data_IF_425360146801
#
_entry.id   IF_425360146801
#
_cell.length_a   1.000
_cell.length_b   1.000
_cell.length_c   1.000
_cell.angle_alpha   90.00
_cell.angle_beta   90.00
_cell.angle_gamma   90.00
#
_symmetry.space_group_name_H-M   'P 1'
#
loop_
_entity.id
_entity.type
_entity.pdbx_description
1 polymer ?
#
# COMPACT_ATOMS: atom_id res chain seq x y z
N UNK A 1 5.29 23.55 7.30
CA UNK A 1 4.20 22.86 7.97
C UNK A 1 5.15 21.98 8.73
N UNK A 2 4.78 21.69 9.98
CA UNK A 2 4.90 21.14 10.42
C UNK A 2 4.00 19.83 10.27
N UNK A 3 4.35 18.12 10.00
CA UNK A 3 3.67 16.82 10.01
C UNK A 3 4.14 15.84 10.97
N UNK A 4 3.16 14.99 11.54
CA UNK A 4 3.67 13.76 12.16
C UNK A 4 3.94 12.64 10.87
N UNK A 5 4.82 12.18 10.84
CA UNK A 5 4.52 10.72 10.56
C UNK A 5 5.39 9.19 10.78
N UNK A 6 4.63 8.56 10.67
CA UNK A 6 4.53 7.21 11.53
C UNK A 6 4.46 5.84 10.90
N UNK A 7 5.67 5.28 10.90
CA UNK A 7 5.48 4.43 9.88
C UNK A 7 6.60 4.79 8.37
N UNK A 8 7.88 4.80 8.56
CA UNK A 8 9.02 5.83 7.81
C UNK A 8 9.55 4.54 7.17
N UNK A 9 9.68 3.51 7.02
CA UNK A 9 9.71 1.98 6.24
C UNK A 9 10.07 2.34 4.75
N UNK A 10 9.86 1.54 3.94
CA UNK A 10 10.13 1.47 2.64
C UNK A 10 9.28 2.34 1.33
N UNK A 11 7.65 2.53 2.46
CA UNK A 11 6.81 3.16 1.42
C UNK A 11 6.80 4.93 2.01
N UNK A 12 6.84 4.59 3.57
CA UNK A 12 6.56 5.85 4.06
C UNK A 12 7.93 6.48 4.36
N UNK A 13 9.17 6.15 4.31
CA UNK A 13 9.74 7.09 3.98
C UNK A 13 10.37 7.80 2.61
N UNK A 14 10.28 7.24 2.00
CA UNK A 14 10.52 8.15 0.40
C UNK A 14 8.83 9.32 0.64
N UNK A 15 7.94 9.00 0.81
CA UNK A 15 6.76 9.79 0.93
C UNK A 15 7.27 11.00 2.17
N UNK A 16 7.58 10.80 3.13
CA UNK A 16 8.14 11.48 4.12
C UNK A 16 9.28 12.41 3.61
N UNK A 17 9.97 11.57 2.99
CA UNK A 17 11.20 12.80 2.08
C UNK A 17 10.60 13.75 0.90
N UNK A 18 9.74 13.39 0.76
CA UNK A 18 8.88 13.94 -0.47
C UNK A 18 8.35 15.18 0.14
N UNK A 19 7.74 15.29 1.34
CA UNK A 19 7.19 16.40 1.70
C UNK A 19 8.40 17.20 2.88
N UNK A 20 9.51 16.82 3.26
CA UNK A 20 10.42 17.40 3.67
C UNK A 20 11.09 18.41 2.29
N UNK A 21 11.16 17.76 1.07
CA UNK A 21 11.90 18.12 0.04
C UNK A 21 10.74 19.31 -0.72
N UNK A 22 9.57 19.49 -0.24
CA UNK A 22 8.71 20.60 -0.51
C UNK A 22 9.06 21.75 0.31
N UNK A 23 9.60 21.53 2.10
CA UNK A 23 10.17 22.81 2.58
C UNK A 23 9.28 22.32 4.04
N UNK A 24 8.57 21.10 4.07
CA UNK A 24 7.66 21.01 5.08
C UNK A 24 8.55 20.33 6.22
N UNK A 25 8.11 20.68 7.70
CA UNK A 25 8.66 19.92 8.77
C UNK A 25 8.42 18.14 8.97
N UNK A 26 8.86 17.63 9.96
CA UNK A 26 8.35 15.86 9.95
C UNK A 26 8.66 16.01 11.15
N UNK A 27 7.73 15.13 12.64
CA UNK A 27 8.24 14.30 14.02
C UNK A 27 7.97 13.04 12.96
N UNK A 28 8.87 12.33 13.60
CA UNK A 28 8.44 11.20 13.14
C UNK A 28 9.23 9.78 14.15
N UNK A 29 7.84 8.16 13.59
CA UNK A 29 8.54 7.98 15.16
C UNK A 29 7.94 6.40 14.21
N UNK A 30 9.29 5.70 14.16
CA UNK A 30 8.67 3.58 13.69
C UNK A 30 9.39 2.61 14.81
N UNK A 31 9.27 2.24 14.67
CA UNK A 31 9.97 0.73 15.27
C UNK A 31 10.91 0.44 15.33
N UNK A 32 11.69 0.74 13.93
CA UNK A 32 12.82 0.33 13.21
C UNK A 32 13.37 1.43 13.01
N UNK A 33 14.30 1.26 14.20
CA UNK A 33 15.87 2.28 14.34
C UNK A 33 16.33 2.51 12.78
N UNK A 34 16.62 1.27 12.03
CA UNK A 34 16.84 0.99 10.86
C UNK A 34 15.61 1.98 9.89
N UNK A 35 15.16 2.17 10.07
CA UNK A 35 14.02 2.90 8.91
C UNK A 35 14.31 4.14 9.48
N UNK A 36 14.43 4.63 10.86
CA UNK A 36 14.41 6.22 11.23
C UNK A 36 15.99 6.77 10.90
N UNK A 37 17.19 6.05 10.73
CA UNK A 37 18.26 6.32 10.54
C UNK A 37 18.16 6.23 9.22
N UNK A 38 17.88 6.40 8.14
CA UNK A 38 17.51 6.56 6.81
C UNK A 38 16.36 7.89 6.67
N UNK A 39 15.88 7.98 7.01
CA UNK A 39 15.01 10.02 7.43
C UNK A 39 15.83 10.64 8.16
N UNK A 40 17.20 10.75 8.69
CA UNK A 40 17.60 11.77 9.22
C UNK A 40 17.50 13.23 8.34
N UNK A 41 17.85 14.44 8.96
CA UNK A 41 18.70 15.32 8.45
C UNK A 41 17.73 16.63 9.00
N UNK A 42 18.12 17.69 8.41
CA UNK A 42 17.49 18.84 8.69
C UNK A 42 15.87 19.19 8.63
N UNK A 43 15.14 19.57 9.53
CA UNK A 43 13.85 19.58 9.11
C UNK A 43 12.88 17.81 9.94
N UNK A 44 13.61 17.27 10.43
CA UNK A 44 13.51 16.16 10.69
C UNK A 44 13.81 15.81 12.39
N UNK A 45 12.62 15.77 13.02
CA UNK A 45 12.45 15.05 14.52
C UNK A 45 12.18 14.22 14.89
N UNK A 46 12.59 13.28 15.94
CA UNK A 46 12.47 11.74 16.36
C UNK A 46 11.49 11.74 17.47
N UNK A 47 10.48 11.13 17.38
CA UNK A 47 9.33 11.36 19.19
C UNK A 47 9.78 9.76 19.65
N UNK A 48 9.54 9.50 20.41
CA UNK A 48 9.47 8.28 21.60
C UNK A 48 8.29 7.44 21.35
N UNK A 49 7.12 8.06 21.14
CA UNK A 49 6.13 7.52 20.98
C UNK A 49 5.20 8.09 19.56
N UNK A 50 4.03 7.03 19.19
CA UNK A 50 2.91 7.91 18.29
C UNK A 50 2.00 9.11 19.03
N UNK A 51 1.87 8.90 20.48
CA UNK A 51 1.57 10.02 21.18
C UNK A 51 1.73 11.28 20.93
N UNK A 52 3.23 11.02 21.46
CA UNK A 52 4.28 11.97 21.72
C UNK A 52 4.32 12.98 20.18
N UNK A 53 4.37 11.82 18.83
CA UNK A 53 4.33 12.65 17.41
C UNK A 53 2.55 13.66 17.39
N UNK A 54 1.68 13.40 18.05
CA UNK A 54 0.04 13.99 18.10
C UNK A 54 0.73 15.40 19.04
N UNK A 55 1.32 14.97 19.80
CA UNK A 55 1.42 16.22 20.69
C UNK A 55 2.03 17.66 20.15
N UNK A 56 2.86 17.39 18.90
CA UNK A 56 3.48 18.49 18.27
C UNK A 56 3.14 19.11 17.06
N UNK A 57 1.84 18.37 16.54
CA UNK A 57 1.20 18.44 15.09
C UNK A 57 -0.23 18.28 15.04
N UNK A 58 -0.40 19.04 13.91
CA UNK A 58 -2.19 19.15 13.05
C UNK A 58 -2.52 18.18 12.42
N UNK A 59 -1.41 17.69 11.78
CA UNK A 59 -1.62 16.79 11.00
C UNK A 59 -0.85 15.34 11.04
N UNK A 60 -1.15 13.99 11.01
CA UNK A 60 -0.54 12.99 11.53
C UNK A 60 -0.42 11.88 10.02
N UNK A 61 0.21 11.32 9.41
CA UNK A 61 0.16 9.96 8.17
C UNK A 61 0.99 9.20 9.07
N UNK A 62 0.17 7.98 8.79
CA UNK A 62 0.66 6.79 8.66
C UNK A 62 1.06 6.19 7.48
N UNK A 63 1.88 5.21 7.58
CA UNK A 63 2.09 4.12 6.69
C UNK A 63 2.37 2.48 7.01
N UNK A 64 1.54 1.71 7.81
CA UNK A 64 2.02 0.70 8.29
C UNK A 64 1.71 -0.67 7.30
N UNK A 65 1.75 -1.80 7.75
CA UNK A 65 2.05 -3.11 7.06
C UNK A 65 0.16 -3.60 7.17
N UNK A 66 -0.63 -3.83 8.38
CA UNK A 66 -1.12 -4.48 8.94
C UNK A 66 -2.28 -3.75 9.66
N UNK A 67 -3.90 -3.87 9.42
CA UNK A 67 -4.85 -3.37 9.98
C UNK A 67 -4.37 -3.10 11.24
N UNK A 68 -4.24 -4.24 12.33
CA UNK A 68 -3.71 -4.40 13.47
C UNK A 68 -3.01 -3.06 13.92
N UNK A 69 -1.91 -2.83 13.17
CA UNK A 69 -0.69 -1.98 13.26
C UNK A 69 -1.29 -0.54 13.28
N UNK A 70 -2.08 -0.35 12.56
CA UNK A 70 -2.71 1.11 12.16
C UNK A 70 -3.78 1.09 13.41
N UNK A 71 -4.53 -0.12 13.84
CA UNK A 71 -5.21 0.06 15.15
C UNK A 71 -4.40 0.72 16.58
N UNK A 72 -3.82 0.25 16.58
CA UNK A 72 -2.80 0.42 17.80
C UNK A 72 -2.01 1.56 17.77
N UNK A 73 -1.64 2.13 16.38
CA UNK A 73 -0.59 3.23 16.12
C UNK A 73 -1.61 4.76 16.70
N UNK A 74 -3.19 4.19 16.11
CA UNK A 74 -4.23 5.31 16.21
C UNK A 74 -4.44 5.58 17.79
N UNK A 75 -5.20 4.13 18.27
CA UNK A 75 -5.51 4.17 19.38
C UNK A 75 -5.24 3.69 20.59
N UNK A 76 -4.22 3.61 20.17
CA UNK A 76 -3.21 3.20 21.27
C UNK A 76 -2.92 1.76 22.24
N UNK A 77 -2.42 0.76 22.52
CA UNK A 77 -2.02 -0.51 23.24
C UNK A 77 -2.63 -0.36 24.28
N UNK A 78 -2.01 -0.97 25.49
CA UNK A 78 -2.07 -1.68 26.78
C UNK A 78 -1.69 0.35 27.31
N UNK A 79 -0.71 0.47 26.59
CA UNK A 79 0.47 1.31 27.33
C UNK A 79 -0.21 3.25 27.11
N UNK A 80 -1.45 3.04 26.35
CA UNK A 80 -2.22 4.19 26.27
C UNK A 80 -1.18 5.43 25.18
N UNK A 81 0.08 4.97 24.32
CA UNK A 81 1.06 5.72 24.01
C UNK A 81 0.32 5.91 22.11
N UNK A 82 -0.92 5.67 21.55
CA UNK A 82 -1.55 6.01 20.75
C UNK A 82 -1.84 7.43 20.31
N UNK A 83 -1.91 7.78 18.72
CA UNK A 83 -2.55 9.26 18.42
C UNK A 83 -3.05 9.78 19.16
N UNK A 84 -4.41 9.29 19.05
CA UNK A 84 -5.79 9.44 19.83
C UNK A 84 -5.52 10.58 21.86
N UNK A 85 -4.58 9.49 21.97
CA UNK A 85 -3.89 10.20 23.40
C UNK A 85 -2.97 11.32 23.25
N UNK A 86 -2.59 11.57 22.28
CA UNK A 86 -1.59 12.91 22.50
C UNK A 86 -2.41 14.07 21.08
N UNK A 87 -3.31 13.81 20.61
CA UNK A 87 -4.02 14.82 19.72
C UNK A 87 -5.26 15.86 20.26
N UNK A 88 -4.90 16.90 19.48
CA UNK A 88 -5.42 17.99 20.13
C UNK A 88 -6.77 17.83 19.29
N UNK A 89 -8.02 18.65 19.32
CA UNK A 89 -9.42 18.81 18.71
C UNK A 89 -8.73 19.50 17.24
N UNK A 90 -9.41 18.77 16.64
CA UNK A 90 -8.96 19.56 15.28
C UNK A 90 -7.75 18.70 14.61
N UNK A 91 -7.51 18.02 14.98
CA UNK A 91 -5.87 17.03 14.61
C UNK A 91 -6.42 16.51 13.36
N UNK A 92 -5.96 16.00 12.26
CA UNK A 92 -6.36 15.48 11.14
C UNK A 92 -5.37 13.97 10.86
N UNK A 93 -5.65 12.77 11.06
CA UNK A 93 -5.20 11.49 10.74
C UNK A 93 -5.04 11.27 9.12
N UNK A 94 -4.21 10.79 8.21
CA UNK A 94 -4.17 10.06 7.42
C UNK A 94 -3.68 9.02 7.52
N UNK A 95 -4.43 8.13 7.53
CA UNK A 95 -3.96 6.52 6.97
C UNK A 95 -3.51 6.25 5.58
N UNK A 96 -2.40 5.95 5.37
CA UNK A 96 -1.94 5.89 4.15
C UNK A 96 -1.49 4.41 3.82
N UNK A 97 -2.36 3.44 4.73
CA UNK A 97 -1.58 2.33 4.81
C UNK A 97 -2.92 1.60 3.84
N UNK A 98 -2.85 0.11 3.41
CA UNK A 98 -3.96 -0.64 2.97
C UNK A 98 -4.75 -1.11 4.16
N UNK A 99 -5.80 -1.03 4.49
CA UNK A 99 -6.81 -1.28 5.21
C UNK A 99 -8.08 -1.96 4.79
N UNK A 100 -9.00 -2.41 6.08
CA UNK A 100 -10.50 -3.14 5.96
C UNK A 100 -11.44 -1.67 6.07
N UNK A 101 -12.08 -1.28 5.39
CA UNK A 101 -13.07 -0.69 5.19
C UNK A 101 -13.70 -0.49 6.49
N UNK A 102 -14.67 -1.58 7.24
CA UNK A 102 -15.01 -1.75 8.50
C UNK A 102 -14.35 -1.14 9.66
N UNK A 103 -12.54 -1.31 9.61
CA UNK A 103 -11.72 -1.24 10.60
C UNK A 103 -11.92 0.43 10.44
N UNK A 104 -11.61 1.12 9.15
CA UNK A 104 -11.62 2.61 8.95
C UNK A 104 -12.68 3.67 9.39
N UNK A 105 -13.88 2.37 9.23
CA UNK A 105 -14.96 3.53 9.36
C UNK A 105 -14.83 3.76 11.58
N UNK A 106 -14.94 2.13 11.93
CA UNK A 106 -15.10 2.23 13.46
C UNK A 106 -14.08 3.11 13.96
N UNK A 107 -12.63 3.20 13.66
CA UNK A 107 -11.77 3.87 14.04
C UNK A 107 -12.13 5.64 14.04
N UNK A 108 -13.13 6.03 12.55
CA UNK A 108 -13.14 7.15 12.33
C UNK A 108 -14.36 8.12 13.21
N UNK A 109 -15.50 7.14 13.82
CA UNK A 109 -16.67 7.08 15.43
C UNK A 109 -15.99 7.44 16.36
N UNK A 110 -14.88 6.36 16.59
CA UNK A 110 -14.11 6.24 17.87
C UNK A 110 -13.45 7.93 18.20
N UNK A 111 -12.65 8.47 16.91
CA UNK A 111 -11.81 9.51 16.81
C UNK A 111 -12.97 10.90 16.91
N UNK A 112 -13.92 10.40 16.45
CA UNK A 112 -14.99 11.79 15.90
C UNK A 112 -15.52 11.97 17.51
N UNK A 113 -15.37 11.31 18.25
CA UNK A 113 -16.11 11.85 19.74
C UNK A 113 -14.84 12.93 20.63
N UNK A 114 -13.85 12.77 19.98
CA UNK A 114 -12.32 13.64 20.46
C UNK A 114 -12.17 14.41 19.16
N UNK A 115 -13.28 15.24 18.47
CA UNK A 115 -13.38 16.16 17.43
C UNK A 115 -11.86 15.65 16.94
N UNK A 116 -11.56 14.42 16.41
CA UNK A 116 -10.26 14.18 15.76
C UNK A 116 -10.77 13.44 14.34
N UNK A 117 -10.05 13.85 13.17
CA UNK A 117 -10.34 13.41 11.84
C UNK A 117 -9.78 12.47 11.37
N UNK A 118 -10.20 11.87 10.34
CA UNK A 118 -9.52 10.58 10.33
C UNK A 118 -10.35 10.42 8.37
N UNK A 119 -8.97 10.43 7.66
CA UNK A 119 -8.90 10.26 6.22
C UNK A 119 -7.92 8.59 5.81
N UNK A 120 -8.86 8.10 5.32
CA UNK A 120 -8.47 6.70 4.33
C UNK A 120 -7.50 7.55 3.32
N UNK A 121 -6.67 7.02 3.08
CA UNK A 121 -5.62 7.70 1.57
C UNK A 121 -4.87 6.30 1.39
N UNK A 122 -5.33 5.24 1.06
CA UNK A 122 -4.16 4.36 0.34
C UNK A 122 -3.54 4.86 -1.03
N UNK A 123 -2.24 4.15 -1.13
CA UNK A 123 -1.39 4.66 -2.12
C UNK A 123 -1.17 3.30 -3.23
N UNK A 124 -1.17 3.33 -4.41
CA UNK A 124 -0.48 2.58 -5.60
C UNK A 124 0.67 3.87 -6.29
N UNK A 125 1.44 2.99 -6.92
CA UNK A 125 2.88 3.21 -7.46
C UNK A 125 4.22 2.49 -7.03
N UNK A 126 3.83 1.84 -5.84
CA UNK A 126 4.70 1.11 -5.30
C UNK A 126 6.21 2.07 -4.92
N UNK A 127 7.25 1.51 -4.34
CA UNK A 127 8.48 1.98 -3.41
C UNK A 127 9.28 3.34 -4.90
N UNK A 128 8.81 2.88 -6.13
CA UNK A 128 9.40 3.70 -7.31
C UNK A 128 8.41 5.11 -7.65
N UNK A 129 7.24 4.82 -7.25
CA UNK A 129 5.97 6.03 -7.13
C UNK A 129 6.32 6.74 -6.08
N UNK A 130 6.56 6.17 -4.76
CA UNK A 130 6.54 7.04 -3.43
C UNK A 130 8.11 8.03 -3.24
N UNK A 131 9.06 7.20 -3.98
CA UNK A 131 10.19 8.25 -4.56
C UNK A 131 10.16 9.16 -4.96
N UNK A 132 9.74 9.39 -6.55
CA UNK A 132 9.50 9.58 -7.54
C UNK A 132 8.32 10.83 -7.54
N UNK A 133 7.79 10.60 -6.30
CA UNK A 133 6.30 11.46 -6.01
C UNK A 133 4.99 11.36 -7.18
N UNK A 134 4.76 10.07 -7.74
CA UNK A 134 4.12 9.83 -8.51
C UNK A 134 2.81 9.19 -8.01
N UNK A 135 2.75 9.12 -7.18
CA UNK A 135 1.61 7.66 -6.64
C UNK A 135 0.48 8.17 -7.17
N UNK A 136 -0.28 7.11 -7.15
CA UNK A 136 -2.05 7.67 -7.40
C UNK A 136 -2.55 7.17 -5.59
N UNK A 137 -3.40 8.25 -5.07
CA UNK A 137 -3.32 8.29 -3.66
C UNK A 137 -5.31 8.24 -3.61
N UNK A 138 -6.06 7.27 -3.18
CA UNK A 138 -6.99 7.29 -2.85
C UNK A 138 -7.87 7.89 -1.29
N UNK A 139 -8.10 9.14 -1.55
CA UNK A 139 -8.72 9.74 -0.50
C UNK A 139 -10.63 9.29 -0.31
N UNK A 140 -10.58 9.01 0.73
CA UNK A 140 -11.68 8.54 1.20
C UNK A 140 -11.79 9.50 2.69
N UNK A 141 -12.95 10.07 2.77
CA UNK A 141 -13.48 11.23 4.03
C UNK A 141 -14.38 12.41 3.75
N UNK A 142 -14.38 13.09 4.35
CA UNK A 142 -15.45 14.37 4.63
C UNK A 142 -14.12 15.28 3.88
N UNK A 143 -14.77 16.25 2.41
CA UNK A 143 -14.35 16.87 1.82
C UNK A 143 -13.54 18.16 2.11
N UNK A 144 -14.12 18.63 3.31
CA UNK A 144 -13.47 19.69 4.12
C UNK A 144 -11.88 19.41 4.86
N UNK A 145 -11.79 17.99 5.18
CA UNK A 145 -10.91 17.66 6.00
C UNK A 145 -9.80 17.41 4.39
N UNK A 146 -10.27 16.56 3.63
CA UNK A 146 -9.85 16.37 2.57
C UNK A 146 -9.10 17.45 1.74
N UNK A 147 -9.41 18.78 1.52
CA UNK A 147 -9.06 19.46 1.26
C UNK A 147 -8.17 20.35 1.89
N UNK A 148 -7.81 20.19 3.47
CA UNK A 148 -6.88 20.31 4.25
C UNK A 148 -5.69 19.83 4.01
N UNK A 149 -5.40 18.99 3.83
CA UNK A 149 -4.26 17.96 3.47
C UNK A 149 -3.89 17.50 2.18
N UNK A 150 -5.09 17.76 1.10
CA UNK A 150 -4.42 17.76 -0.17
C UNK A 150 -3.35 18.12 -0.61
N UNK A 151 -3.02 19.32 0.01
CA UNK A 151 -1.66 20.33 -0.51
C UNK A 151 -0.76 19.32 -0.18
N UNK A 152 -0.43 18.65 1.04
CA UNK A 152 0.22 17.76 1.73
C UNK A 152 0.29 16.43 0.29
N UNK A 153 -0.57 16.08 0.53
CA UNK A 153 -0.85 14.61 -0.67
C UNK A 153 -0.29 14.61 -1.58
N UNK A 154 0.24 16.27 -2.51
CA UNK A 154 0.19 16.27 -3.59
C UNK A 154 1.58 16.72 -3.78
N UNK A 155 2.16 16.61 -2.75
CA UNK A 155 3.96 16.22 -1.95
C UNK A 155 3.88 15.02 -2.56
N UNK A 156 3.48 13.76 -2.45
CA UNK A 156 3.84 12.20 -2.30
C UNK A 156 2.78 11.76 -3.41
N UNK A 157 1.94 12.77 -4.70
CA UNK A 157 1.39 11.74 -5.39
C UNK A 157 1.23 12.71 -6.91
N UNK A 158 1.13 12.08 -7.72
CA UNK A 158 0.63 12.66 -8.64
C UNK A 158 -0.98 13.08 -8.90
N UNK A 159 -1.08 11.81 -8.78
CA UNK A 159 -2.87 11.70 -8.87
C UNK A 159 -3.46 11.56 -7.13
N UNK A 160 -3.97 12.67 -6.71
CA UNK A 160 -4.93 12.42 -5.44
C UNK A 160 -6.29 12.54 -5.66
N UNK A 161 -7.06 11.48 -4.89
CA UNK A 161 -8.68 11.39 -5.50
C UNK A 161 -9.52 10.99 -4.02
N UNK A 162 -10.63 12.43 -3.95
CA UNK A 162 -11.14 12.49 -2.88
C UNK A 162 -12.28 11.32 -3.49
N UNK A 163 -12.34 10.08 -3.38
CA UNK A 163 -13.73 8.68 -4.16
C UNK A 163 -14.98 8.58 -3.31
N UNK A 164 -14.92 9.02 -2.06
CA UNK A 164 -16.12 9.14 -1.61
C UNK A 164 -15.95 9.34 0.23
N UNK A 165 -16.93 8.95 0.94
CA UNK A 165 -16.79 8.98 2.46
C UNK A 165 -15.84 8.30 3.03
N UNK A 166 -15.53 8.35 4.23
CA UNK A 166 -14.73 7.36 4.93
C UNK A 166 -15.03 5.95 4.52
N UNK A 167 -13.70 5.27 4.69
CA UNK A 167 -13.83 3.87 4.04
C UNK A 167 -13.60 3.72 2.30
N UNK A 168 -14.22 4.35 1.62
CA UNK A 168 -14.03 4.67 0.71
C UNK A 168 -12.40 4.61 -0.37
N UNK A 169 -11.92 5.38 0.01
CA UNK A 169 -10.27 4.93 -0.01
C UNK A 169 -9.75 3.81 -0.16
N UNK A 170 -10.27 2.60 0.86
CA UNK A 170 -9.87 1.86 1.08
C UNK A 170 -10.60 0.63 0.04
N UNK A 171 -12.17 0.55 0.24
CA UNK A 171 -12.67 -0.08 -0.97
C UNK A 171 -11.97 -0.01 -2.12
N UNK A 172 -11.48 1.42 -3.02
CA UNK A 172 -10.93 1.70 -3.92
C UNK A 172 -9.77 1.04 -4.15
N UNK A 173 -8.60 0.93 -2.83
CA UNK A 173 -7.44 0.52 -2.70
C UNK A 173 -7.32 -1.30 -2.82
N UNK A 174 -8.57 -1.82 -2.51
CA UNK A 174 -8.62 -3.13 -2.67
C UNK A 174 -9.26 -3.56 -3.72
N UNK A 175 -10.09 -2.93 -4.54
CA UNK A 175 -10.47 -3.11 -5.85
C UNK A 175 -9.46 -3.18 -6.62
N UNK A 176 -8.73 -2.19 -7.01
CA UNK A 176 -7.16 -2.05 -7.60
C UNK A 176 -6.56 -2.89 -7.67
N UNK A 177 -6.28 -3.35 -5.97
CA UNK A 177 -5.15 -4.25 -5.91
C UNK A 177 -5.65 -5.96 -6.22
N UNK A 178 -7.01 -6.39 -5.93
CA UNK A 178 -7.49 -7.58 -6.07
C UNK A 178 -6.86 -7.41 -8.10
N UNK A 179 -7.49 -6.45 -8.87
CA UNK A 179 -7.52 -6.37 -10.21
C UNK A 179 -5.44 -6.58 -10.85
N UNK A 180 -4.87 -5.69 -9.76
CA UNK A 180 -3.39 -5.92 -10.55
C UNK A 180 -3.16 -7.31 -10.02
N UNK A 181 -3.61 -8.11 -8.93
CA UNK A 181 -2.90 -9.44 -8.59
C UNK A 181 -3.87 -10.45 -9.64
N UNK A 182 -5.01 -10.42 -10.28
CA UNK A 182 -5.44 -10.84 -11.01
C UNK A 182 -4.72 -10.94 -12.82
N UNK A 183 -4.43 -9.96 -13.02
CA UNK A 183 -3.20 -9.24 -14.01
C UNK A 183 -2.41 -10.03 -13.87
N UNK A 184 -1.89 -9.94 -13.09
CA UNK A 184 -0.49 -10.53 -12.82
C UNK A 184 -0.51 -12.13 -12.67
N UNK A 185 -1.55 -12.81 -12.75
CA UNK A 185 -1.53 -14.21 -12.28
C UNK A 185 -1.92 -14.20 -14.24
N UNK A 186 -2.50 -13.78 -14.66
CA UNK A 186 -3.07 -14.17 -16.20
C UNK A 186 -1.86 -13.65 -17.22
N UNK A 187 -0.92 -13.09 -16.97
CA UNK A 187 0.03 -12.14 -17.79
C UNK A 187 0.74 -13.09 -17.61
N UNK A 188 1.20 -13.98 -16.28
CA UNK A 188 2.39 -15.25 -16.28
C UNK A 188 1.36 -16.27 -16.79
N UNK A 189 1.03 -16.70 -16.95
CA UNK A 189 -0.35 -17.91 -17.91
C UNK A 189 0.00 -17.73 -19.05
N UNK A 190 -0.19 -16.20 -19.61
CA UNK A 190 0.21 -15.77 -21.23
C UNK A 190 1.31 -15.84 -21.83
N UNK A 191 2.64 -15.69 -20.58
CA UNK A 191 4.01 -15.77 -21.09
C UNK A 191 4.47 -16.81 -20.83
N UNK A 192 3.98 -18.02 -20.10
CA UNK A 192 4.34 -19.51 -20.01
C UNK A 192 4.07 -19.88 -21.54
N UNK A 193 2.73 -19.92 -21.50
CA UNK A 193 1.72 -20.71 -23.06
C UNK A 193 2.79 -20.00 -24.04
N UNK A 194 3.04 -18.87 -24.20
CA UNK A 194 3.78 -18.51 -25.70
C UNK A 194 5.41 -18.82 -25.03
N UNK A 195 5.68 -18.80 -24.46
CA UNK A 195 7.18 -19.57 -24.21
C UNK A 195 7.07 -21.06 -24.78
N UNK A 196 6.21 -22.07 -24.52
CA UNK A 196 5.73 -23.44 -25.00
C UNK A 196 5.42 -22.84 -26.25
N UNK A 197 4.74 -22.36 -26.57
CA UNK A 197 4.21 -22.38 -27.87
C UNK A 197 5.49 -21.89 -29.02
N UNK A 198 6.89 -21.98 -28.36
CA UNK A 198 8.36 -21.23 -28.88
C UNK A 198 8.33 -19.71 -29.23
N UNK A 199 7.46 -18.98 -28.77
CA UNK A 199 7.61 -17.52 -28.65
C UNK A 199 8.55 -17.02 -27.81
N UNK A 200 9.42 -15.98 -27.70
CA UNK A 200 10.17 -15.41 -26.76
C UNK A 200 9.18 -14.76 -26.10
N UNK A 201 9.33 -14.61 -24.55
CA UNK A 201 8.55 -13.82 -23.87
C UNK A 201 8.70 -12.54 -23.36
N UNK A 202 9.82 -12.33 -23.90
CA UNK A 202 10.05 -10.70 -24.08
C UNK A 202 9.57 -9.92 -24.74
N UNK A 203 9.86 -10.67 -26.32
CA UNK A 203 8.55 -10.08 -27.35
C UNK A 203 7.28 -10.20 -27.38
N UNK A 204 7.13 -11.52 -26.71
CA UNK A 204 5.26 -11.44 -26.58
C UNK A 204 5.12 -10.71 -25.37
N UNK A 205 5.78 -9.93 -24.06
CA UNK A 205 5.66 -9.08 -22.84
C UNK A 205 5.53 -7.74 -24.06
N UNK A 206 6.31 -7.23 -24.82
CA UNK A 206 6.39 -6.11 -25.76
C UNK A 206 4.62 -5.94 -26.44
N UNK A 207 4.32 -6.87 -26.81
CA UNK A 207 3.68 -7.07 -27.81
C UNK A 207 2.38 -7.02 -26.68
N UNK A 208 1.82 -7.40 -25.78
CA UNK A 208 0.91 -6.85 -24.97
C UNK A 208 1.01 -5.87 -24.18
N UNK A 209 2.15 -4.99 -24.39
CA UNK A 209 2.00 -4.28 -23.72
C UNK A 209 1.79 -2.75 -24.39
N UNK A 210 2.28 -3.09 -25.72
CA UNK A 210 1.51 -2.24 -26.74
C UNK A 210 -0.10 -2.41 -27.03
N UNK A 211 -0.63 -3.83 -26.46
CA UNK A 211 -1.87 -4.00 -27.31
C UNK A 211 -3.09 -4.31 -25.88
N UNK A 212 -4.20 -4.23 -26.08
CA UNK A 212 -5.16 -4.52 -25.12
C UNK A 212 -4.95 -5.55 -23.53
N UNK A 213 -3.67 -5.68 -23.83
CA UNK A 213 -3.57 -6.82 -23.00
C UNK A 213 -2.43 -6.17 -21.78
N UNK A 214 -2.55 -4.69 -22.04
CA UNK A 214 -1.35 -4.02 -21.09
C UNK A 214 -1.70 -3.95 -19.90
N UNK A 215 -0.55 -3.63 -19.01
CA UNK A 215 -1.08 -3.65 -17.17
C UNK A 215 0.00 -3.24 -16.59
N UNK A 216 0.08 -2.45 -15.35
CA UNK A 216 1.37 -2.02 -14.37
C UNK A 216 1.94 -3.85 -14.05
N UNK A 217 1.23 -4.50 -13.99
CA UNK A 217 1.19 -5.85 -13.47
C UNK A 217 1.89 -6.61 -14.56
N UNK A 218 1.87 -6.79 -16.08
CA UNK A 218 2.70 -6.85 -16.86
C UNK A 218 4.13 -6.11 -16.81
N UNK A 219 4.19 -5.08 -16.78
CA UNK A 219 5.32 -4.11 -16.60
C UNK A 219 6.30 -4.94 -15.45
N UNK A 220 5.62 -4.55 -14.51
CA UNK A 220 6.63 -5.71 -13.59
C UNK A 220 6.86 -6.77 -13.79
N UNK A 221 6.09 -7.62 -14.89
CA UNK A 221 6.50 -9.42 -14.68
C UNK A 221 7.94 -9.37 -16.28
N UNK A 222 7.65 -7.90 -16.96
CA UNK A 222 9.07 -7.58 -17.68
C UNK A 222 9.85 -7.51 -16.66
N UNK A 223 9.80 -6.40 -15.73
CA UNK A 223 11.09 -6.07 -14.91
C UNK A 223 11.59 -6.90 -14.30
N UNK A 224 10.98 -8.12 -13.40
CA UNK A 224 11.72 -8.61 -12.60
C UNK A 224 11.36 -9.93 -12.36
N UNK A 225 9.78 -10.89 -13.21
CA UNK A 225 9.76 -12.06 -13.43
C UNK A 225 10.56 -12.50 -14.56
N UNK A 226 10.62 -12.16 -15.77
CA UNK A 226 11.43 -12.41 -17.02
C UNK A 226 13.37 -12.31 -16.53
N UNK A 227 13.46 -11.92 -16.08
CA UNK A 227 14.84 -11.39 -15.01
C UNK A 227 15.25 -12.74 -13.73
N UNK A 228 14.19 -13.24 -13.58
CA UNK A 228 13.94 -14.31 -12.34
C UNK A 228 14.23 -13.59 -11.14
N UNK A 229 13.96 -12.33 -11.15
CA UNK A 229 14.29 -11.70 -10.00
C UNK A 229 13.46 -11.51 -8.62
N UNK A 230 13.44 -11.80 -8.15
CA UNK A 230 12.48 -12.44 -6.81
C UNK A 230 12.72 -11.53 -5.62
N UNK A 231 13.30 -10.57 -5.73
CA UNK A 231 14.06 -9.73 -4.45
C UNK A 231 12.24 -8.41 -4.22
N UNK A 232 12.39 -8.84 -2.96
CA UNK A 232 11.21 -7.91 -2.28
C UNK A 232 11.14 -6.18 -2.74
N UNK A 233 10.14 -5.66 -3.16
CA UNK A 233 9.80 -4.97 -3.25
C UNK A 233 8.20 -4.38 -2.99
N UNK A 234 7.29 -5.54 -3.27
CA UNK A 234 5.78 -5.57 -2.15
C UNK A 234 5.94 -7.23 -2.55
N UNK A 235 5.98 -7.66 -0.84
CA UNK A 235 5.58 -9.46 -0.60
C UNK A 235 4.48 -9.70 -1.07
N UNK A 236 4.94 -11.11 -1.37
CA UNK A 236 3.40 -11.80 -1.46
C UNK A 236 2.49 -12.06 0.01
N UNK A 237 3.15 -12.21 1.10
CA UNK A 237 2.49 -11.74 2.17
C UNK A 237 1.64 -10.36 2.34
N UNK A 238 2.09 -9.60 2.10
CA UNK A 238 1.54 -8.51 2.21
C UNK A 238 0.35 -8.43 0.81
N UNK A 239 0.64 -8.82 -0.54
CA UNK A 239 -0.40 -9.13 -1.27
C UNK A 239 -1.63 -10.17 -1.33
N UNK A 240 -1.34 -11.15 -0.43
CA UNK A 240 -2.49 -11.97 0.00
C UNK A 240 -2.71 -11.52 1.27
N UNK A 241 -2.44 -10.69 1.76
CA UNK A 241 -3.44 -9.86 2.79
C UNK A 241 -4.11 -9.17 2.47
N UNK A 242 -3.71 -8.12 1.48
CA UNK A 242 -4.66 -7.29 0.25
C UNK A 242 -6.25 -7.98 0.09
N UNK A 243 -5.16 -9.05 -0.87
CA UNK A 243 -6.53 -10.16 -1.81
C UNK A 243 -7.57 -10.67 -0.38
N UNK A 244 -6.95 -10.62 0.62
CA UNK A 244 -7.70 -11.21 1.70
C UNK A 244 -8.74 -10.51 2.25
N UNK A 245 -8.58 -8.99 2.63
CA UNK A 245 -9.36 -8.14 2.83
C UNK A 245 -10.38 -7.50 1.57
N UNK A 246 -9.73 -7.76 0.54
CA UNK A 246 -10.90 -7.94 -0.91
C UNK A 246 -11.72 -8.37 -0.92
N UNK A 247 -11.54 -10.13 -0.62
CA UNK A 247 -12.76 -11.20 -0.46
C UNK A 247 -13.16 -11.02 0.83
N UNK A 248 -13.24 -10.54 1.40
CA UNK A 248 -13.68 -10.29 2.78
C UNK A 248 -14.83 -9.26 2.72
N UNK A 249 -14.53 -8.41 2.16
CA UNK A 249 -14.89 -6.97 1.39
C UNK A 249 -16.52 -7.52 0.61
N UNK A 250 -15.64 -8.68 -0.68
CA UNK A 250 -16.85 -9.31 -1.20
C UNK A 250 -17.70 -9.97 -0.66
N UNK A 251 -17.55 -11.02 0.36
CA UNK A 251 -18.47 -11.56 1.36
C UNK A 251 -19.14 -10.78 2.06
N UNK A 252 -18.88 -9.58 2.63
CA UNK A 252 -19.48 -8.76 2.89
C UNK A 252 -20.83 -7.80 1.97
N UNK A 253 -20.55 -7.80 0.91
CA UNK A 253 -21.22 -7.15 0.08
C UNK A 253 -22.12 -8.22 -0.66
N UNK A 254 -22.32 -9.53 -0.26
CA UNK A 254 -22.57 -10.39 -1.16
C UNK A 254 -22.66 -10.74 -2.60
N UNK A 255 -20.85 -9.94 -3.07
CA UNK A 255 -20.13 -10.07 -4.50
C UNK A 255 -19.00 -11.17 -4.65
N UNK A 256 -20.28 -11.91 -5.44
CA UNK A 256 -18.80 -13.13 -5.92
C UNK A 256 -17.50 -12.95 -6.18
N UNK A 257 -16.42 -13.15 -6.06
CA UNK A 257 -15.27 -12.53 -7.04
C UNK A 257 -14.17 -14.38 -7.27
N UNK A 258 -14.51 -14.49 -8.26
CA UNK A 258 -14.09 -15.83 -8.71
C UNK A 258 -12.35 -15.79 -9.27
N UNK A 259 -12.62 -14.70 -9.94
CA UNK A 259 -10.96 -14.02 -10.46
C UNK A 259 -9.68 -13.97 -9.02
N UNK A 260 -10.91 -13.32 -8.15
CA UNK A 260 -9.82 -12.75 -6.64
C UNK A 260 -9.80 -14.21 -5.66
N UNK A 261 -10.49 -15.34 -5.99
CA UNK A 261 -10.84 -15.98 -5.36
C UNK A 261 -9.57 -17.32 -6.11
N UNK A 262 -9.43 -17.27 -7.53
CA UNK A 262 -8.61 -17.80 -7.67
C UNK A 262 -7.11 -17.36 -7.35
N UNK A 263 -6.79 -16.69 -7.74
CA UNK A 263 -5.47 -15.29 -7.42
C UNK A 263 -5.35 -15.79 -6.26
N UNK A 264 -6.14 -15.75 -5.47
CA UNK A 264 -6.04 -15.74 -3.69
C UNK A 264 -5.09 -17.63 -3.74
N UNK A 265 -5.65 -18.62 -4.27
CA UNK A 265 -5.58 -20.29 -4.13
C UNK A 265 -3.89 -20.07 -4.51
N UNK A 266 -3.58 -19.15 -5.50
CA UNK A 266 -1.99 -19.26 -6.06
C UNK A 266 -1.43 -18.78 -5.27
N UNK A 267 -1.79 -17.40 -4.33
CA UNK A 267 -0.81 -16.67 -3.50
C UNK A 267 -0.67 -18.03 -2.14
N UNK A 268 -1.86 -18.61 -1.90
CA UNK A 268 -1.67 -19.45 -0.79
C UNK A 268 -0.39 -20.76 -1.36
N UNK A 269 -0.47 -21.20 -2.48
CA UNK A 269 0.24 -22.27 -3.10
C UNK A 269 1.84 -21.53 -2.82
N UNK A 270 1.63 -20.99 -3.19
CA UNK A 270 3.42 -19.60 -3.07
C UNK A 270 4.24 -19.84 -2.04
N UNK A 271 2.82 -19.42 -1.33
CA UNK A 271 2.93 -18.78 0.20
C UNK A 271 3.62 -20.74 1.18
N UNK A 272 2.70 -21.19 0.39
CA UNK A 272 3.05 -23.01 0.92
C UNK A 272 4.33 -23.14 0.86
N UNK A 273 4.91 -22.86 -0.39
CA UNK A 273 6.15 -23.31 -0.83
C UNK A 273 7.77 -22.11 -0.10
N UNK A 274 7.25 -21.79 0.62
CA UNK A 274 8.33 -20.56 1.46
C UNK A 274 8.10 -19.19 0.87
N UNK A 275 7.90 -18.73 -0.39
CA UNK A 275 7.98 -17.79 -1.04
C UNK A 275 7.43 -16.71 -0.49
N UNK A 276 6.87 -16.25 1.03
CA UNK A 276 5.83 -15.35 1.00
C UNK A 276 7.04 -14.21 1.31
N UNK A 277 8.46 -14.14 1.66
CA UNK A 277 9.14 -13.22 1.65
C UNK A 277 9.63 -12.62 0.07
N UNK A 278 9.27 -13.05 -0.62
CA UNK A 278 9.59 -12.79 -1.70
C UNK A 278 8.83 -11.56 -2.56
N UNK A 279 9.13 -11.43 -3.95
CA UNK A 279 8.50 -10.26 -4.52
C UNK A 279 7.15 -11.01 -4.61
N UNK A 280 6.07 -10.62 -4.81
CA UNK A 280 4.79 -10.75 -5.73
C UNK A 280 4.63 -11.42 -6.98
N UNK A 281 5.79 -11.22 -8.01
CA UNK A 281 6.38 -11.65 -9.16
C UNK A 281 6.21 -13.20 -8.89
N UNK A 282 6.65 -13.41 -8.13
CA UNK A 282 6.86 -15.28 -7.34
C UNK A 282 6.15 -16.27 -8.17
N UNK A 283 4.92 -15.34 -8.29
CA UNK A 283 3.71 -16.39 -8.45
C UNK A 283 3.89 -17.06 -10.17
N UNK A 284 4.41 -16.33 -10.53
CA UNK A 284 5.29 -17.20 -12.31
C UNK A 284 6.12 -18.15 -11.46
N UNK A 285 6.73 -18.48 -10.90
CA UNK A 285 6.93 -19.88 -10.62
C UNK A 285 6.32 -20.84 -10.21
N UNK A 286 5.40 -20.90 -9.64
CA UNK A 286 4.31 -21.89 -9.66
C UNK A 286 4.55 -22.48 -10.78
N UNK A 287 3.61 -21.53 -12.39
CA UNK A 287 3.88 -22.88 -13.65
C UNK A 287 5.37 -22.80 -13.84
N UNK A 288 6.12 -22.48 -13.60
CA UNK A 288 7.94 -22.91 -13.99
C UNK A 288 8.12 -24.43 -13.84
N UNK A 289 7.89 -24.48 -12.20
CA UNK A 289 8.07 -25.36 -11.71
C UNK A 289 7.35 -26.94 -12.26
N UNK A 290 5.72 -25.99 -12.00
CA UNK A 290 4.69 -27.44 -12.48
C UNK A 290 5.05 -28.04 -13.87
N UNK A 291 5.32 -27.28 -14.86
CA UNK A 291 5.58 -27.32 -16.16
C UNK A 291 7.25 -27.54 -16.64
N UNK A 292 8.04 -27.41 -15.81
CA UNK A 292 9.85 -27.54 -15.95
C UNK A 292 10.15 -26.65 -17.21
N UNK A 293 9.63 -25.50 -17.12
CA UNK A 293 10.01 -25.12 -18.55
C UNK A 293 10.28 -23.17 -17.95
N UNK A 294 11.20 -22.35 -17.57
CA UNK A 294 11.35 -21.29 -16.95
C UNK A 294 11.13 -20.10 -18.56
N UNK A 295 10.58 -19.11 -18.00
CA UNK A 295 9.82 -17.90 -18.60
C UNK A 295 10.69 -16.79 -18.46
N UNK A 296 12.07 -16.74 -19.45
CA UNK A 296 13.19 -15.04 -19.37
C UNK A 296 12.71 -14.56 -20.06
N UNK A 297 13.66 -13.52 -20.39
CA UNK A 297 13.24 -12.70 -21.54
C UNK A 297 14.19 -11.27 -21.44
#
# INVERSE_FOLDING_TARGET
MKVGFIGVGMMGGPMCRNLLKKGHEAVVYDISEDALARISGSGVRRADSPKAVAEEVEVVFTSLPMPDDVERVIMGGENGEGIAQGARAGLVIVDLSTNAPAVVRRLHEELAAKDIALIDAPVSGGVDGAEGATLAIMCGGRQADYDRVKPLLECMGANVFLVGDIGAGSIAKLCNNMTAFANLAVASEALMLATRAGLDPGKMAEVMQAASGASFSLNRLQRKGLKGDWEQEFTLNLSHKDLTLALDLGRQSDTPLPYGSYTYTLMQQARAKGWGGNDLVALQRLLEESLGTQVRG
#
